data_IF_765267726364
#
_entry.id   IF_765267726364
#
_cell.length_a   1.000
_cell.length_b   1.000
_cell.length_c   1.000
_cell.angle_alpha   90.00
_cell.angle_beta   90.00
_cell.angle_gamma   90.00
#
_symmetry.space_group_name_H-M   'P 1'
#
loop_
_entity.id
_entity.type
_entity.pdbx_description
1 polymer ?
#
# COMPACT_ATOMS: atom_id res chain seq x y z
N UNK A 1 -6.94 14.90 12.23
CA UNK A 1 -7.30 14.48 11.31
C UNK A 1 -6.11 13.10 10.57
N UNK A 2 -5.86 11.56 11.47
CA UNK A 2 -4.44 11.25 10.77
C UNK A 2 -4.60 9.88 10.92
N UNK A 3 -5.34 9.37 11.37
CA UNK A 3 -5.93 7.91 11.72
C UNK A 3 -6.18 7.33 10.60
N UNK A 4 -7.22 7.98 10.18
CA UNK A 4 -8.38 7.89 8.57
C UNK A 4 -7.65 7.30 7.77
N UNK A 5 -6.62 7.88 7.52
CA UNK A 5 -6.02 8.03 6.31
C UNK A 5 -4.77 7.04 6.30
N UNK A 6 -4.01 6.67 7.55
CA UNK A 6 -3.32 5.07 6.98
C UNK A 6 -4.25 3.69 7.56
N UNK A 7 -5.49 3.60 8.17
CA UNK A 7 -6.50 3.06 8.46
C UNK A 7 -7.10 2.40 6.95
N UNK A 8 -6.82 3.47 5.60
CA UNK A 8 -7.50 3.06 4.41
C UNK A 8 -6.38 2.90 3.64
N UNK A 9 -5.12 3.15 3.73
CA UNK A 9 -3.95 2.69 2.72
C UNK A 9 -3.87 1.33 3.58
N UNK A 10 -3.67 0.64 5.00
CA UNK A 10 -3.61 -0.29 5.37
C UNK A 10 -4.77 -1.44 4.58
N UNK A 11 -6.22 -1.27 4.74
CA UNK A 11 -7.41 -1.77 4.22
C UNK A 11 -6.92 -2.05 2.48
N UNK A 12 -6.74 -0.47 1.44
CA UNK A 12 -6.27 -1.02 0.23
C UNK A 12 -5.06 -1.82 0.03
N UNK A 13 -3.92 -2.02 1.04
CA UNK A 13 -3.13 -2.58 0.82
C UNK A 13 -3.20 -3.99 1.01
N UNK A 14 -4.66 -4.31 2.19
CA UNK A 14 -4.84 -5.89 1.77
C UNK A 14 -5.90 -6.18 1.04
N UNK A 15 -6.50 -5.40 0.37
CA UNK A 15 -7.42 -5.73 -0.55
C UNK A 15 -6.62 -6.32 -1.98
N UNK A 16 -5.57 -5.13 -2.19
CA UNK A 16 -4.80 -5.73 -3.00
C UNK A 16 -3.84 -7.04 -3.39
N UNK A 17 -3.03 -7.03 -1.89
CA UNK A 17 -2.62 -8.50 -1.43
C UNK A 17 -3.58 -10.08 -1.46
N UNK A 18 -4.96 -9.68 -0.90
CA UNK A 18 -5.73 -10.47 -1.68
C UNK A 18 -5.89 -11.00 -2.71
N UNK A 19 -6.55 -10.10 -4.15
CA UNK A 19 -6.65 -9.97 -5.38
C UNK A 19 -4.91 -11.02 -6.02
N UNK A 20 -3.92 -10.23 -5.48
CA UNK A 20 -3.36 -10.82 -5.99
C UNK A 20 -2.92 -12.10 -5.61
N UNK A 21 -2.95 -12.43 -4.68
CA UNK A 21 -3.66 -14.36 -4.17
C UNK A 21 -4.31 -14.73 -4.58
N UNK A 22 -5.72 -14.59 -4.96
CA UNK A 22 -6.63 -14.81 -6.24
C UNK A 22 -5.95 -15.21 -7.21
N UNK A 23 -5.13 -14.02 -8.15
CA UNK A 23 -4.82 -14.09 -9.33
C UNK A 23 -3.45 -14.88 -9.20
N UNK A 24 -3.14 -15.59 -8.21
CA UNK A 24 -1.86 -16.33 -8.87
C UNK A 24 -2.94 -17.83 -8.43
N UNK A 25 -3.52 -18.09 -7.51
CA UNK A 25 -4.12 -19.57 -7.39
C UNK A 25 -5.18 -19.88 -8.64
N UNK A 26 -5.45 -18.98 -9.34
CA UNK A 26 -6.31 -19.66 -10.79
C UNK A 26 -5.12 -20.35 -11.67
N UNK A 27 -5.59 -21.89 -12.56
CA UNK A 27 -5.42 -22.04 -12.97
C UNK A 27 -4.41 -21.57 -14.35
N UNK A 28 -4.30 -20.33 -14.49
CA UNK A 28 -3.61 -19.60 -15.13
C UNK A 28 -3.73 -18.36 -14.66
N UNK A 29 -2.91 -17.77 -13.81
CA UNK A 29 -2.31 -16.79 -13.58
C UNK A 29 -2.23 -15.73 -14.86
N UNK A 30 -2.74 -14.71 -14.95
CA UNK A 30 -2.74 -13.43 -15.81
C UNK A 30 -1.53 -12.43 -14.96
N UNK A 31 0.06 -12.84 -15.77
CA UNK A 31 0.96 -12.27 -14.93
C UNK A 31 1.26 -11.07 -15.29
N UNK A 32 0.22 -10.26 -16.21
CA UNK A 32 0.40 -9.05 -16.43
C UNK A 32 -0.27 -8.59 -15.85
N UNK A 33 -1.29 -8.66 -14.74
CA UNK A 33 -2.27 -8.66 -13.67
C UNK A 33 -2.03 -8.56 -12.63
N UNK A 34 -1.05 -9.59 -12.79
CA UNK A 34 -0.37 -9.75 -11.44
C UNK A 34 0.73 -8.71 -11.07
N UNK A 35 1.72 -8.25 -12.08
CA UNK A 35 2.73 -7.22 -12.12
C UNK A 35 1.58 -5.53 -11.95
N UNK A 36 0.70 -5.31 -12.43
CA UNK A 36 -0.34 -4.03 -12.38
C UNK A 36 -0.96 -4.21 -10.80
N UNK A 37 -1.08 -5.41 -10.02
CA UNK A 37 -1.55 -5.20 -9.06
C UNK A 37 -0.19 -5.06 -8.06
N UNK A 38 1.25 -5.76 -8.24
CA UNK A 38 1.86 -5.05 -7.54
C UNK A 38 2.62 -4.18 -7.65
N UNK A 39 2.65 -3.48 -8.80
CA UNK A 39 3.00 -2.15 -8.91
C UNK A 39 2.07 -1.18 -7.93
N UNK A 40 0.76 -1.22 -7.94
CA UNK A 40 -0.75 -0.93 -7.26
C UNK A 40 0.03 -0.87 -5.59
N UNK A 41 0.44 -2.19 -5.54
CA UNK A 41 0.98 -2.30 -3.75
C UNK A 41 1.93 -1.50 -3.30
N UNK A 42 3.41 -1.22 -4.81
CA UNK A 42 4.20 -0.59 -3.63
C UNK A 42 3.91 0.96 -3.77
N UNK A 43 3.06 1.55 -4.89
CA UNK A 43 2.53 3.04 -4.52
C UNK A 43 2.03 3.09 -3.23
N UNK A 44 0.97 2.22 -2.84
CA UNK A 44 0.47 2.61 -1.58
C UNK A 44 1.68 2.09 -0.63
N UNK A 45 2.65 1.73 -1.01
CA UNK A 45 3.68 1.14 0.54
C UNK A 45 4.40 2.61 0.68
N UNK A 46 4.53 3.13 -0.94
CA UNK A 46 4.98 3.98 -0.60
C UNK A 46 4.64 5.38 -0.19
N UNK A 47 3.47 5.81 -0.54
CA UNK A 47 2.61 7.01 -0.04
C UNK A 47 2.40 6.20 1.29
N UNK A 48 2.69 5.15 2.10
CA UNK A 48 2.36 4.88 3.75
C UNK A 48 4.01 5.33 4.49
N UNK A 49 4.91 5.09 3.50
CA UNK A 49 6.33 5.30 4.26
C UNK A 49 6.54 7.26 3.74
N UNK A 50 5.74 7.89 2.98
CA UNK A 50 5.89 9.26 2.80
C UNK A 50 5.21 9.71 4.01
N UNK A 51 4.08 9.31 4.21
CA UNK A 51 3.25 9.83 5.25
C UNK A 51 4.17 9.62 6.23
N UNK A 52 4.61 8.49 6.83
CA UNK A 52 5.74 8.15 8.06
C UNK A 52 6.93 8.74 8.41
N UNK A 53 7.20 9.23 7.60
CA UNK A 53 8.21 10.28 7.13
C UNK A 53 7.64 11.64 7.89
N UNK A 54 6.82 11.81 7.19
CA UNK A 54 6.44 13.39 7.61
C UNK A 54 5.76 13.53 9.00
N UNK A 55 5.30 12.23 9.36
CA UNK A 55 5.02 12.54 10.83
C UNK A 55 6.18 12.12 11.64
N UNK A 56 7.30 11.85 11.57
CA UNK A 56 9.05 11.68 11.92
C UNK A 56 9.28 13.15 11.79
N UNK A 57 9.93 14.07 10.97
CA UNK A 57 9.45 15.16 10.58
C UNK A 57 9.02 16.82 11.17
N UNK A 58 7.77 15.93 11.39
CA UNK A 58 6.96 17.47 12.01
C UNK A 58 7.21 17.06 13.57
N UNK A 59 8.34 16.61 13.87
CA UNK A 59 8.44 16.62 15.40
C UNK A 59 9.94 17.34 15.86
N UNK A 60 10.77 17.47 14.78
CA UNK A 60 11.73 18.16 14.64
C UNK A 60 12.25 19.70 14.48
N UNK A 61 10.72 20.35 14.27
CA UNK A 61 10.48 21.86 13.96
C UNK A 61 10.32 22.46 15.13
N UNK A 62 10.45 22.46 15.97
CA UNK A 62 10.42 23.09 17.66
C UNK A 62 12.08 22.84 18.49
N UNK A 63 13.31 23.48 18.27
CA UNK A 63 14.28 23.34 19.48
C UNK A 63 14.91 24.91 18.91
#
# INVERSE_FOLDING_TARGET
MTDRNMSYLSREHARLEDQIRKERKQRLPDEVQIARLKKLKLAVKDQMQAWAREKDGSGRLTA
#
